data_IF_117248055447
#
_entry.id   IF_117248055447
#
_cell.length_a   1.000
_cell.length_b   1.000
_cell.length_c   1.000
_cell.angle_alpha   90.00
_cell.angle_beta   90.00
_cell.angle_gamma   90.00
#
_symmetry.space_group_name_H-M   'P 1'
#
loop_
_entity.id
_entity.type
_entity.pdbx_description
1 polymer ?
#
# COMPACT_ATOMS: atom_id res chain seq x y z
N UNK A 1 14.32 6.97 7.98
CA UNK A 1 14.49 7.23 6.84
C UNK A 1 13.19 7.16 6.04
N UNK A 2 12.73 8.04 4.95
CA UNK A 2 11.40 7.92 4.07
C UNK A 2 11.63 6.51 3.23
N UNK A 3 10.38 6.05 3.01
CA UNK A 3 10.52 4.26 1.96
C UNK A 3 9.61 5.12 0.91
N UNK A 4 10.75 5.50 -0.18
CA UNK A 4 9.99 5.53 -1.42
C UNK A 4 9.95 4.27 -2.21
N UNK A 5 8.22 3.96 -3.10
CA UNK A 5 8.05 2.89 -3.54
C UNK A 5 8.66 3.04 -4.92
N UNK A 6 9.08 1.64 -5.40
CA UNK A 6 9.68 1.68 -6.70
C UNK A 6 8.61 1.74 -7.69
N UNK A 7 9.34 2.52 -8.74
CA UNK A 7 8.37 2.50 -10.41
C UNK A 7 8.84 2.17 -11.55
N UNK A 8 8.15 1.30 -12.31
CA UNK A 8 8.92 0.93 -13.51
C UNK A 8 8.39 1.73 -14.53
N UNK A 9 9.23 2.19 -15.12
CA UNK A 9 9.07 3.57 -16.61
C UNK A 9 9.26 2.30 -17.62
N UNK A 10 8.54 2.13 -18.25
CA UNK A 10 8.78 1.40 -19.69
C UNK A 10 8.75 2.16 -21.10
N UNK A 11 9.04 1.62 -21.80
CA UNK A 11 8.66 2.98 -22.94
C UNK A 11 8.51 1.48 -24.42
N UNK A 12 8.14 2.11 -25.99
CA UNK A 12 8.19 1.05 -26.23
C UNK A 12 9.76 1.26 -27.55
N UNK A 13 10.23 -0.23 -28.03
CA UNK A 13 11.38 -0.23 -29.01
C UNK A 13 11.12 0.45 -29.98
N UNK A 14 12.37 1.29 -30.39
CA UNK A 14 12.20 2.30 -31.58
C UNK A 14 12.40 1.23 -32.90
N UNK A 15 11.57 1.48 -33.61
CA UNK A 15 11.37 0.93 -35.28
C UNK A 15 12.66 0.97 -35.64
N UNK A 16 13.72 1.40 -35.59
CA UNK A 16 14.60 2.11 -36.34
C UNK A 16 15.40 1.08 -35.95
N UNK A 17 16.62 0.40 -37.15
CA UNK A 17 17.39 -0.73 -36.82
C UNK A 17 18.53 -0.93 -36.43
N UNK A 18 19.37 0.31 -36.46
CA UNK A 18 20.61 0.98 -36.41
C UNK A 18 20.01 1.65 -34.38
N UNK A 19 19.37 1.35 -33.33
CA UNK A 19 19.39 1.51 -32.56
C UNK A 19 20.18 0.42 -31.34
N UNK A 20 21.00 0.93 -30.99
CA UNK A 20 22.13 0.29 -29.85
C UNK A 20 21.48 0.38 -28.71
N UNK A 21 21.15 1.47 -28.19
CA UNK A 21 20.26 1.29 -26.53
C UNK A 21 19.80 2.78 -26.70
N UNK A 22 19.22 3.43 -25.45
CA UNK A 22 18.81 4.06 -25.00
C UNK A 22 18.95 5.71 -23.94
N UNK A 23 18.55 6.34 -23.87
CA UNK A 23 19.33 7.50 -23.20
C UNK A 23 17.97 7.98 -21.82
N UNK A 24 18.01 7.83 -20.86
CA UNK A 24 17.20 8.47 -20.26
C UNK A 24 17.95 9.80 -19.75
N UNK A 25 16.26 10.71 -19.67
CA UNK A 25 16.66 11.98 -19.09
C UNK A 25 15.64 12.67 -18.12
N UNK A 26 15.80 13.35 -17.17
CA UNK A 26 14.99 13.75 -15.93
C UNK A 26 15.06 15.21 -15.64
N UNK A 27 14.04 15.19 -15.55
CA UNK A 27 14.20 17.19 -14.76
C UNK A 27 13.41 17.45 -13.51
N UNK A 28 13.86 18.09 -12.44
CA UNK A 28 13.21 17.90 -11.14
C UNK A 28 12.18 19.13 -11.34
N UNK A 29 12.81 20.23 -11.92
CA UNK A 29 13.01 22.22 -12.37
C UNK A 29 11.74 21.84 -13.26
N UNK A 30 10.87 21.42 -13.87
CA UNK A 30 9.94 21.22 -14.64
C UNK A 30 10.39 21.79 -16.86
N UNK A 31 12.07 21.81 -16.78
CA UNK A 31 12.19 22.11 -18.16
C UNK A 31 13.34 20.41 -18.60
N UNK A 32 12.34 19.87 -19.22
CA UNK A 32 12.98 18.62 -19.80
C UNK A 32 13.60 19.13 -21.12
N UNK A 33 15.40 19.08 -21.27
CA UNK A 33 15.53 19.09 -22.36
C UNK A 33 17.25 18.10 -22.54
N UNK A 34 17.49 17.95 -23.75
CA UNK A 34 19.26 17.33 -23.90
C UNK A 34 20.00 17.38 -22.92
N UNK A 35 19.67 18.98 -22.31
CA UNK A 35 20.85 19.52 -21.13
C UNK A 35 20.60 19.11 -19.91
N UNK A 36 19.40 18.24 -19.81
CA UNK A 36 19.21 17.65 -18.22
C UNK A 36 20.15 16.40 -18.04
N UNK A 37 19.85 16.20 -16.90
CA UNK A 37 20.21 15.17 -16.14
C UNK A 37 19.99 13.92 -16.79
N UNK A 38 20.99 13.11 -17.14
CA UNK A 38 20.52 12.03 -18.59
C UNK A 38 21.61 10.86 -17.81
N UNK A 39 21.14 9.55 -18.38
CA UNK A 39 22.35 8.01 -18.18
C UNK A 39 21.86 7.25 -19.14
N UNK A 40 22.63 6.65 -19.98
CA UNK A 40 22.76 5.60 -20.36
C UNK A 40 22.14 4.54 -20.05
N UNK A 41 21.30 3.58 -21.05
CA UNK A 41 20.88 2.39 -20.01
C UNK A 41 21.35 1.00 -21.06
N UNK A 42 21.93 1.46 -22.55
CA UNK A 42 21.45 0.26 -23.38
C UNK A 42 20.63 -0.09 -24.21
N UNK A 43 20.46 -1.37 -24.67
CA UNK A 43 19.25 -1.73 -24.97
C UNK A 43 18.29 -2.13 -24.37
N UNK A 44 17.25 -1.54 -23.71
CA UNK A 44 16.80 -1.83 -22.67
C UNK A 44 15.23 -1.17 -23.17
N UNK A 45 14.39 -1.33 -22.56
CA UNK A 45 12.80 -0.85 -22.74
C UNK A 45 11.66 -0.81 -21.67
N UNK A 46 12.84 -0.97 -20.33
CA UNK A 46 12.53 -0.69 -19.06
C UNK A 46 13.01 -0.65 -17.78
N UNK A 47 13.33 0.33 -17.21
CA UNK A 47 13.50 0.50 -15.94
C UNK A 47 13.37 0.09 -14.59
N UNK A 48 13.58 0.17 -13.08
CA UNK A 48 13.00 0.15 -12.08
C UNK A 48 13.63 1.61 -11.09
N UNK A 49 13.02 2.60 -11.28
CA UNK A 49 13.12 3.62 -10.29
C UNK A 49 12.90 3.29 -8.79
N UNK A 50 13.95 3.93 -7.44
CA UNK A 50 15.16 4.54 -8.14
C UNK A 50 16.45 3.45 -8.73
N UNK A 51 15.88 1.95 -8.32
CA UNK A 51 17.26 1.30 -8.27
C UNK A 51 18.20 1.18 -9.46
N UNK A 52 17.81 1.59 -10.77
CA UNK A 52 18.16 1.08 -11.82
C UNK A 52 19.41 2.72 -12.30
N UNK A 53 18.77 3.07 -11.31
CA UNK A 53 19.29 4.80 -11.77
C UNK A 53 19.89 5.58 -10.22
N UNK A 54 21.11 5.15 -10.14
CA UNK A 54 21.58 5.35 -8.90
C UNK A 54 21.74 6.94 -8.82
N UNK A 55 22.46 7.77 -9.31
CA UNK A 55 22.16 8.97 -9.82
C UNK A 55 20.81 10.08 -9.74
N UNK A 56 19.53 9.09 -9.90
CA UNK A 56 18.26 9.64 -9.92
C UNK A 56 18.09 9.77 -8.29
N UNK A 57 17.88 10.93 -7.89
CA UNK A 57 17.43 11.44 -6.10
C UNK A 57 16.38 11.96 -6.36
N UNK A 58 15.13 11.33 -5.96
CA UNK A 58 13.97 12.09 -6.01
C UNK A 58 13.77 13.12 -4.98
N UNK A 59 13.37 14.42 -4.87
CA UNK A 59 13.18 15.08 -4.22
C UNK A 59 11.80 15.89 -3.60
N UNK A 60 10.63 14.71 -3.74
CA UNK A 60 9.62 15.15 -3.26
C UNK A 60 8.83 16.10 -3.94
N UNK A 61 9.49 16.97 -5.28
CA UNK A 61 8.59 17.27 -6.47
C UNK A 61 8.07 16.72 -7.37
N UNK A 62 7.95 17.36 -8.65
CA UNK A 62 7.27 16.66 -9.85
C UNK A 62 8.57 16.70 -11.01
N UNK A 63 8.52 15.33 -11.26
CA UNK A 63 9.53 14.76 -12.41
C UNK A 63 9.11 14.81 -13.50
N UNK A 64 9.70 15.22 -14.60
CA UNK A 64 9.30 14.45 -16.39
C UNK A 64 10.78 13.66 -16.51
N UNK A 65 10.05 12.63 -16.99
CA UNK A 65 11.22 11.91 -17.39
C UNK A 65 10.91 11.93 -19.52
N UNK A 66 12.58 11.75 -19.70
CA UNK A 66 12.13 11.45 -21.24
C UNK A 66 13.24 10.48 -21.42
N UNK A 67 12.61 9.83 -23.01
CA UNK A 67 13.73 8.34 -23.25
C UNK A 67 14.12 8.94 -24.93
N UNK A 68 15.22 8.84 -25.12
CA UNK A 68 15.83 8.80 -26.61
C UNK A 68 16.53 7.69 -26.89
N UNK A 69 16.09 7.33 -28.33
CA UNK A 69 17.22 6.30 -29.12
C UNK A 69 18.63 6.31 -29.61
N UNK A 70 19.27 5.71 -29.27
CA UNK A 70 20.63 6.01 -29.67
C UNK A 70 21.38 5.01 -31.03
N UNK A 71 21.68 5.77 -31.55
CA UNK A 71 22.66 4.61 -33.55
C UNK A 71 23.99 4.39 -32.77
N UNK A 72 24.33 3.80 -33.81
CA UNK A 72 25.78 3.31 -33.37
C UNK A 72 26.68 4.36 -33.61
N UNK A 73 26.41 5.60 -34.30
CA UNK A 73 27.45 7.12 -34.35
C UNK A 73 27.42 8.02 -33.11
N UNK A 74 26.25 7.71 -32.31
CA UNK A 74 25.90 8.38 -31.28
C UNK A 74 24.73 9.11 -31.53
N UNK A 75 24.14 9.61 -32.34
CA UNK A 75 23.09 9.99 -32.78
C UNK A 75 21.78 9.78 -31.86
N UNK A 76 21.22 11.12 -31.28
CA UNK A 76 20.08 11.00 -30.84
C UNK A 76 18.64 11.07 -31.59
N UNK A 77 17.44 9.89 -31.37
CA UNK A 77 16.44 10.20 -31.51
C UNK A 77 15.39 11.35 -31.15
N UNK A 78 14.51 11.77 -31.09
CA UNK A 78 13.57 12.76 -30.72
C UNK A 78 13.06 12.17 -29.85
N UNK A 79 12.95 12.99 -28.29
CA UNK A 79 13.00 12.37 -27.30
C UNK A 79 11.10 11.89 -26.72
N UNK A 80 10.84 10.93 -26.71
CA UNK A 80 9.43 11.04 -26.14
C UNK A 80 9.10 10.94 -24.40
N UNK A 81 8.75 11.77 -24.11
CA UNK A 81 8.49 12.40 -22.79
C UNK A 81 7.44 11.79 -22.35
N UNK A 82 7.14 11.39 -20.73
CA UNK A 82 5.76 11.82 -19.72
C UNK A 82 4.70 12.33 -20.44
N UNK A 83 3.31 11.95 -20.67
CA UNK A 83 2.00 12.98 -20.64
C UNK A 83 1.64 13.76 -19.68
N UNK A 84 2.74 13.51 -18.02
CA UNK A 84 2.28 14.67 -16.97
C UNK A 84 3.71 14.34 -16.10
N UNK A 85 4.20 14.95 -15.76
CA UNK A 85 5.19 15.02 -14.86
C UNK A 85 4.98 13.60 -13.80
N UNK A 86 5.75 12.92 -13.04
CA UNK A 86 5.42 12.23 -12.15
C UNK A 86 5.78 12.75 -10.81
N UNK A 87 4.89 12.88 -9.69
CA UNK A 87 5.80 13.17 -8.20
C UNK A 87 5.85 12.09 -7.43
N UNK A 88 7.41 11.83 -7.01
CA UNK A 88 7.67 11.15 -5.70
C UNK A 88 7.21 11.79 -4.27
N UNK A 89 6.09 12.15 -4.16
CA UNK A 89 5.77 12.47 -2.69
C UNK A 89 5.65 11.91 -1.89
N UNK A 90 6.90 12.02 -0.37
CA UNK A 90 6.79 11.59 0.18
C UNK A 90 6.27 12.73 1.70
N UNK A 91 4.67 11.99 2.05
CA UNK A 91 3.99 12.39 3.33
C UNK A 91 5.20 13.15 4.14
N UNK A 92 5.41 14.01 4.72
CA UNK A 92 5.68 14.49 6.06
C UNK A 92 5.77 13.16 7.26
N UNK A 93 6.31 13.18 8.19
CA UNK A 93 6.32 12.21 8.97
C UNK A 93 4.78 12.93 9.57
N UNK A 94 4.64 11.87 11.04
CA UNK A 94 3.63 12.68 11.59
C UNK A 94 4.62 13.33 12.61
N UNK A 95 4.06 14.57 13.33
CA UNK A 95 4.64 15.03 14.26
C UNK A 95 4.30 14.39 15.60
N UNK A 96 4.94 14.39 16.44
CA UNK A 96 4.49 13.89 18.05
C UNK A 96 3.91 12.86 18.19
N UNK A 97 5.08 11.73 18.12
CA UNK A 97 4.23 10.37 18.41
C UNK A 97 4.25 10.60 19.89
N UNK A 98 2.80 10.35 20.86
CA UNK A 98 2.73 10.11 21.88
C UNK A 98 2.21 9.13 22.36
N UNK A 99 2.27 7.86 23.35
CA UNK A 99 1.72 6.95 24.17
C UNK A 99 0.55 8.03 25.01
N UNK A 100 -0.94 7.83 25.19
CA UNK A 100 -1.44 8.42 26.36
C UNK A 100 -1.96 7.73 27.37
N UNK A 101 -1.95 7.53 28.14
CA UNK A 101 -2.55 7.12 29.17
C UNK A 101 -3.83 7.27 29.47
N UNK A 102 -4.92 6.39 28.81
CA UNK A 102 -6.07 6.17 29.15
C UNK A 102 -6.14 5.76 30.31
N UNK A 103 -7.17 5.92 30.98
CA UNK A 103 -8.32 5.62 32.43
C UNK A 103 -8.03 4.15 32.10
N UNK A 104 -6.80 3.42 33.26
CA UNK A 104 -7.19 2.11 33.24
C UNK A 104 -8.38 1.31 33.15
N UNK A 105 -8.69 0.74 31.85
CA UNK A 105 -9.57 -0.31 31.25
C UNK A 105 -8.79 -1.56 31.95
N UNK A 106 -9.19 -1.95 33.67
CA UNK A 106 -8.79 -2.73 34.26
C UNK A 106 -9.98 -4.35 33.23
N UNK A 107 -9.44 -4.59 32.67
CA UNK A 107 -9.58 -6.19 32.26
C UNK A 107 -9.57 -7.29 33.67
N UNK A 108 -10.53 -6.26 34.76
CA UNK A 108 -11.06 -7.02 35.96
C UNK A 108 -11.75 -8.42 35.44
N UNK A 109 -11.85 -9.22 36.13
CA UNK A 109 -12.63 -10.62 35.25
C UNK A 109 -14.31 -10.32 36.03
N UNK A 110 -14.66 -9.30 36.24
CA UNK A 110 -16.08 -8.63 36.44
C UNK A 110 -16.28 -7.76 34.81
N UNK A 111 -16.33 -8.23 34.31
CA UNK A 111 -17.58 -7.76 33.28
C UNK A 111 -18.54 -6.77 33.76
N UNK A 112 -18.76 -5.50 33.46
CA UNK A 112 -20.16 -5.27 33.98
C UNK A 112 -21.06 -5.40 34.08
N UNK A 113 -21.75 -7.05 34.22
CA UNK A 113 -23.23 -7.21 33.46
C UNK A 113 -24.52 -6.57 33.71
N UNK A 114 -24.35 -5.38 33.75
CA UNK A 114 -25.32 -4.17 33.70
C UNK A 114 -24.90 -3.38 31.91
N UNK A 115 -23.76 -3.59 31.53
CA UNK A 115 -23.90 -3.13 30.04
C UNK A 115 -23.73 -4.25 28.68
N UNK A 116 -25.11 -3.99 28.30
CA UNK A 116 -25.34 -4.93 27.43
C UNK A 116 -23.99 -4.52 26.06
N UNK A 117 -23.30 -5.23 25.57
CA UNK A 117 -22.30 -4.84 24.89
C UNK A 117 -22.80 -5.50 23.37
N UNK A 118 -23.24 -5.43 21.87
CA UNK A 118 -23.44 -5.95 21.14
C UNK A 118 -22.56 -6.19 19.66
N UNK A 119 -22.74 -7.24 19.47
CA UNK A 119 -22.19 -7.32 18.34
C UNK A 119 -22.37 -7.77 16.73
N UNK A 120 -22.71 -6.72 15.98
CA UNK A 120 -23.14 -7.44 14.55
C UNK A 120 -22.33 -8.68 13.78
N UNK A 121 -22.93 -9.12 13.17
CA UNK A 121 -22.25 -9.99 12.28
C UNK A 121 -22.07 -9.90 10.80
N UNK A 122 -21.32 -9.42 9.96
CA UNK A 122 -20.96 -9.05 8.87
C UNK A 122 -21.75 -9.61 7.75
N UNK A 123 -21.94 -11.10 8.18
CA UNK A 123 -22.60 -12.33 7.24
C UNK A 123 -24.51 -11.97 7.08
N UNK A 124 -24.91 -11.58 7.70
CA UNK A 124 -26.13 -11.34 8.13
C UNK A 124 -26.85 -9.82 7.00
N UNK A 125 -25.91 -9.74 6.99
CA UNK A 125 -26.33 -8.11 5.97
C UNK A 125 -27.56 -7.41 6.58
N UNK A 126 -27.62 -5.82 6.01
CA UNK A 126 -27.96 -5.09 6.32
C UNK A 126 -30.12 -5.29 6.93
N UNK A 127 -30.08 -6.83 7.33
CA UNK A 127 -31.37 -6.86 7.48
C UNK A 127 -32.19 -6.28 8.97
N UNK A 128 -33.25 -5.39 8.85
CA UNK A 128 -33.41 -4.45 10.01
C UNK A 128 -34.11 -5.56 10.94
N UNK A 129 -34.19 -6.71 10.99
CA UNK A 129 -35.33 -7.21 11.61
C UNK A 129 -34.05 -8.18 12.82
N UNK A 130 -32.97 -8.87 12.54
CA UNK A 130 -32.25 -9.31 13.58
C UNK A 130 -31.75 -8.91 14.65
N UNK A 131 -31.97 -9.45 15.54
CA UNK A 131 -31.58 -8.69 16.83
C UNK A 131 -29.96 -8.85 17.48
N UNK A 132 -29.34 -7.76 17.60
CA UNK A 132 -27.48 -7.91 18.18
C UNK A 132 -27.52 -9.06 18.47
N UNK A 133 -26.41 -9.88 18.74
CA UNK A 133 -25.87 -10.59 19.51
C UNK A 133 -25.18 -10.06 20.88
N UNK A 134 -25.32 -10.57 21.67
CA UNK A 134 -24.78 -9.87 23.23
C UNK A 134 -23.31 -10.26 23.41
N UNK A 135 -21.66 -9.57 23.36
CA UNK A 135 -20.73 -9.58 22.91
C UNK A 135 -19.97 -10.67 24.22
N UNK A 136 -21.34 -11.00 25.43
CA UNK A 136 -20.97 -11.69 26.70
C UNK A 136 -20.65 -13.53 26.21
N UNK A 137 -21.95 -13.43 25.23
CA UNK A 137 -21.99 -14.81 24.33
C UNK A 137 -20.90 -15.61 23.76
N UNK A 138 -20.60 -14.36 23.00
CA UNK A 138 -19.45 -14.54 21.73
C UNK A 138 -18.02 -15.00 22.45
N UNK A 139 -18.18 -14.16 23.78
CA UNK A 139 -16.75 -14.04 24.48
C UNK A 139 -16.95 -15.54 25.56
N UNK A 140 -18.06 -15.54 25.95
CA UNK A 140 -18.24 -17.23 26.95
C UNK A 140 -18.04 -18.43 25.73
N UNK A 141 -18.45 -18.54 24.47
CA UNK A 141 -18.28 -19.31 23.62
C UNK A 141 -16.31 -19.38 23.28
N UNK A 142 -16.28 -18.58 23.19
CA UNK A 142 -14.78 -18.21 22.83
C UNK A 142 -14.23 -18.98 24.05
N UNK A 143 -14.35 -19.22 25.43
CA UNK A 143 -13.39 -19.41 26.37
C UNK A 143 -14.20 -21.03 26.40
N UNK A 144 -15.22 -21.48 25.93
CA UNK A 144 -16.03 -22.75 26.60
C UNK A 144 -14.82 -22.95 25.24
N UNK A 145 -14.79 -23.22 24.00
CA UNK A 145 -13.59 -23.74 23.16
C UNK A 145 -12.50 -23.78 23.17
N UNK A 146 -11.73 -22.93 24.17
CA UNK A 146 -10.38 -22.86 24.59
C UNK A 146 -10.35 -24.56 25.51
N UNK A 147 -11.51 -24.21 26.40
CA UNK A 147 -11.12 -24.88 27.94
C UNK A 147 -11.20 -26.70 27.50
N UNK A 148 -11.88 -26.86 25.93
CA UNK A 148 -12.17 -28.21 25.48
C UNK A 148 -13.36 -28.70 26.25
N UNK A 149 -14.23 -28.04 27.01
CA UNK A 149 -15.76 -27.81 27.89
C UNK A 149 -17.03 -27.49 27.39
N UNK A 150 -17.20 -28.55 25.89
CA UNK A 150 -18.67 -28.17 25.35
C UNK A 150 -19.14 -29.35 25.70
N UNK A 151 -20.35 -29.18 26.59
CA UNK A 151 -21.59 -29.87 26.72
C UNK A 151 -22.64 -30.26 25.63
N UNK A 152 -22.82 -31.40 25.13
CA UNK A 152 -23.02 -31.95 24.50
C UNK A 152 -24.82 -30.71 23.93
N UNK A 153 -24.88 -30.24 24.55
CA UNK A 153 -26.34 -30.02 25.23
C UNK A 153 -26.73 -28.26 24.99
N UNK A 154 -25.15 -27.54 24.63
CA UNK A 154 -25.32 -25.94 24.34
C UNK A 154 -26.26 -25.57 23.30
N UNK A 155 -27.34 -25.14 22.99
CA UNK A 155 -27.92 -24.39 22.46
C UNK A 155 -27.48 -23.37 22.75
N UNK A 156 -26.39 -22.98 21.87
CA UNK A 156 -25.70 -21.59 21.66
C UNK A 156 -26.20 -21.00 19.93
N UNK A 157 -26.68 -20.22 19.94
CA UNK A 157 -27.03 -19.22 18.36
C UNK A 157 -25.70 -19.95 17.33
N UNK A 158 -25.91 -19.81 16.54
CA UNK A 158 -25.15 -20.85 15.46
C UNK A 158 -23.68 -19.35 14.62
N UNK A 159 -24.99 -18.50 15.17
CA UNK A 159 -24.24 -17.28 14.98
C UNK A 159 -23.04 -16.64 15.82
N UNK A 160 -23.68 -17.07 17.19
CA UNK A 160 -22.67 -16.67 18.04
C UNK A 160 -21.24 -17.61 18.14
N UNK A 161 -21.50 -19.49 17.72
CA UNK A 161 -20.60 -20.13 16.83
C UNK A 161 -19.77 -19.58 15.68
N UNK A 162 -20.52 -19.27 14.89
CA UNK A 162 -19.87 -18.37 13.24
C UNK A 162 -18.80 -16.99 14.03
N UNK A 163 -19.00 -16.37 14.81
CA UNK A 163 -18.82 -15.07 15.43
C UNK A 163 -17.08 -15.81 16.14
N UNK A 164 -17.46 -16.49 17.31
CA UNK A 164 -16.83 -17.01 18.04
C UNK A 164 -15.24 -18.11 17.25
N UNK A 165 -15.49 -18.67 15.94
CA UNK A 165 -14.79 -18.95 15.06
C UNK A 165 -13.53 -18.22 14.14
N UNK A 166 -13.86 -16.85 14.21
CA UNK A 166 -13.27 -15.98 13.25
C UNK A 166 -12.25 -15.04 14.29
N UNK A 167 -12.96 -15.16 15.68
CA UNK A 167 -11.95 -14.56 16.75
C UNK A 167 -11.23 -15.35 17.06
#
# INVERSE_FOLDING_TARGET
MAKIKRRRLRWMASSSPQVVGYKLYWSQDGDLNYDSQSLMLGNVTEIVLPDDVKSFKPNGGPVEFGVTAIDELGNESDMATLKAPYQFNVPKAPDDLYLQKLEDFSITDKWDDKVDYYITDPADGDSEEMEPIRLVEVVGAIKRRKSGRLPSDFKTDERVKRIAARL
#
